data_IF_210118647817
#
_entry.id   IF_210118647817
#
_cell.length_a   1.000
_cell.length_b   1.000
_cell.length_c   1.000
_cell.angle_alpha   90.00
_cell.angle_beta   90.00
_cell.angle_gamma   90.00
#
_symmetry.space_group_name_H-M   'P 1'
#
loop_
_entity.id
_entity.type
_entity.pdbx_description
1 polymer ?
#
# COMPACT_ATOMS: atom_id res chain seq x y z
N UNK A 1 4.21 7.98 47.57
CA UNK A 1 3.49 8.35 46.56
C UNK A 1 3.73 7.62 45.27
N UNK A 2 3.25 6.56 45.17
CA UNK A 2 2.76 5.31 44.16
C UNK A 2 2.13 5.84 43.27
N UNK A 3 2.62 5.95 41.71
CA UNK A 3 2.57 6.71 40.82
C UNK A 3 1.60 5.71 40.11
N UNK A 4 -0.10 5.93 40.11
CA UNK A 4 -0.82 4.88 39.14
C UNK A 4 -0.30 4.32 37.75
N UNK A 5 -0.60 3.40 37.77
CA UNK A 5 -0.55 2.76 36.42
C UNK A 5 -1.23 3.58 35.56
N UNK A 6 -0.50 4.60 34.85
CA UNK A 6 -1.52 5.20 33.57
C UNK A 6 -2.36 4.08 32.87
N UNK A 7 -3.45 4.59 32.74
CA UNK A 7 -4.44 3.36 31.74
C UNK A 7 -3.60 3.81 30.16
N UNK A 8 -3.15 2.86 29.37
CA UNK A 8 -2.69 2.86 28.47
C UNK A 8 -3.41 4.28 27.43
N UNK A 9 -2.84 4.95 26.98
CA UNK A 9 -3.67 6.08 26.26
C UNK A 9 -4.23 5.22 25.14
N UNK A 10 -5.87 5.83 25.25
CA UNK A 10 -6.92 5.43 24.07
C UNK A 10 -6.49 5.76 22.79
N UNK A 11 -6.67 4.79 21.62
CA UNK A 11 -6.19 4.66 20.07
C UNK A 11 -6.76 6.11 19.60
N UNK A 12 -6.18 7.05 18.72
CA UNK A 12 -6.91 7.84 18.42
C UNK A 12 -7.29 7.60 17.25
N UNK A 13 -8.94 7.18 17.10
CA UNK A 13 -9.25 6.80 16.00
C UNK A 13 -9.62 7.95 14.84
N UNK A 14 -9.92 8.62 15.07
CA UNK A 14 -10.47 10.26 14.79
C UNK A 14 -9.19 11.10 14.16
N UNK A 15 -8.44 10.65 14.02
CA UNK A 15 -6.86 11.41 13.93
C UNK A 15 -6.34 10.67 11.93
N UNK A 16 -5.76 11.67 11.11
CA UNK A 16 -5.08 11.19 9.82
C UNK A 16 -4.47 9.99 10.34
N UNK A 17 -4.63 9.03 9.36
CA UNK A 17 -3.71 7.71 9.92
C UNK A 17 -2.28 8.27 9.94
N UNK A 18 -1.48 9.15 9.23
CA UNK A 18 -0.38 9.41 9.33
C UNK A 18 -0.25 9.85 10.92
N UNK A 19 -1.37 10.68 11.37
CA UNK A 19 -0.63 10.63 13.42
C UNK A 19 -1.10 9.72 13.94
N UNK A 20 -2.48 8.99 13.58
CA UNK A 20 -2.78 7.40 14.07
C UNK A 20 -0.94 6.68 14.12
N UNK A 21 -0.44 6.78 13.32
CA UNK A 21 1.03 5.40 13.10
C UNK A 21 1.92 6.18 13.80
N UNK A 22 2.00 7.35 13.74
CA UNK A 22 2.95 8.37 14.63
C UNK A 22 2.59 7.94 16.24
N UNK A 23 1.83 7.93 16.58
CA UNK A 23 1.35 7.48 17.75
C UNK A 23 1.35 6.02 18.02
N UNK A 24 1.26 5.13 17.24
CA UNK A 24 1.40 3.93 17.40
C UNK A 24 2.93 3.25 17.10
N UNK A 25 3.80 4.29 16.55
CA UNK A 25 5.59 4.45 16.69
C UNK A 25 5.77 4.95 18.53
N UNK A 26 5.50 6.04 19.29
CA UNK A 26 5.90 6.17 20.18
C UNK A 26 5.26 5.36 21.50
N UNK A 27 4.44 4.38 21.04
CA UNK A 27 3.74 2.97 21.47
C UNK A 27 4.17 2.16 21.54
N UNK A 28 4.45 1.49 20.32
CA UNK A 28 5.45 0.36 20.22
C UNK A 28 7.07 0.17 19.53
N UNK A 29 7.09 1.37 19.09
CA UNK A 29 8.60 1.63 18.45
C UNK A 29 8.21 1.23 16.70
N UNK A 30 8.84 1.53 16.19
CA UNK A 30 9.21 1.59 14.50
C UNK A 30 9.17 -0.15 14.59
N UNK A 31 10.19 -0.32 14.42
CA UNK A 31 10.31 -1.97 14.13
C UNK A 31 9.08 -2.70 14.44
N UNK A 32 8.51 -2.98 15.60
CA UNK A 32 7.08 -3.55 16.03
C UNK A 32 6.00 -2.98 15.45
N UNK A 33 6.00 -1.71 14.62
CA UNK A 33 4.63 -0.83 13.79
C UNK A 33 5.13 -1.48 12.57
N UNK A 34 6.27 -1.91 12.17
CA UNK A 34 6.44 -2.48 10.81
C UNK A 34 6.19 -3.99 10.95
N UNK A 35 6.82 -4.41 11.96
CA UNK A 35 6.57 -6.00 11.89
C UNK A 35 4.90 -6.89 11.96
N UNK A 36 4.28 -5.51 12.82
CA UNK A 36 2.79 -5.91 13.40
C UNK A 36 2.03 -5.25 11.84
N UNK A 37 2.71 -4.15 10.68
CA UNK A 37 1.98 -4.30 9.44
C UNK A 37 1.94 -5.68 8.42
N UNK A 38 3.77 -5.87 8.79
CA UNK A 38 3.91 -7.50 7.55
C UNK A 38 2.68 -8.48 8.26
N UNK A 39 2.65 -8.49 10.04
CA UNK A 39 2.03 -9.80 9.77
C UNK A 39 0.22 -9.39 9.93
N UNK A 40 -0.16 -7.71 9.77
CA UNK A 40 -1.37 -8.00 9.11
C UNK A 40 -1.73 -8.46 7.80
N UNK A 41 -0.26 -8.33 7.05
CA UNK A 41 -0.47 -8.17 5.74
C UNK A 41 -0.42 -9.87 5.59
N UNK A 42 0.48 -10.85 5.86
CA UNK A 42 0.25 -11.90 5.80
C UNK A 42 -1.20 -12.46 6.52
N UNK A 43 -2.27 -11.85 6.90
CA UNK A 43 -4.02 -12.32 7.37
C UNK A 43 -3.64 -12.97 8.61
N UNK A 44 -2.72 -12.19 9.35
CA UNK A 44 -2.43 -12.55 10.81
C UNK A 44 -3.86 -11.41 11.59
N UNK A 45 -4.02 -11.73 12.59
CA UNK A 45 -4.57 -10.68 13.58
C UNK A 45 -3.48 -10.04 14.89
N UNK A 46 -3.32 -8.37 14.85
CA UNK A 46 -2.38 -7.65 15.73
C UNK A 46 -2.85 -7.43 16.48
N UNK A 47 -4.05 -7.78 17.42
CA UNK A 47 -5.04 -7.02 18.62
C UNK A 47 -5.67 -5.61 18.08
N UNK A 48 -6.86 -5.20 18.89
CA UNK A 48 -7.43 -4.46 18.41
C UNK A 48 -7.25 -2.99 18.54
N UNK A 49 -6.24 -2.86 19.40
CA UNK A 49 -5.88 -1.42 19.66
C UNK A 49 -5.10 -1.53 18.09
N UNK A 50 -3.82 -2.20 17.55
CA UNK A 50 -3.39 -2.19 16.45
C UNK A 50 -4.15 -2.11 15.04
N UNK A 51 -5.33 -3.05 15.77
CA UNK A 51 -5.76 -2.33 13.96
C UNK A 51 -6.65 -1.30 14.16
N UNK A 52 -7.24 -0.17 15.38
CA UNK A 52 -7.42 0.67 15.31
C UNK A 52 -6.33 1.59 14.94
N UNK A 53 -5.05 1.36 14.97
CA UNK A 53 -4.13 2.57 14.43
C UNK A 53 -4.39 2.43 13.30
N UNK A 54 -3.98 1.47 12.32
CA UNK A 54 -3.87 1.06 11.03
C UNK A 54 -5.31 1.48 10.30
N UNK A 55 -6.78 0.94 10.86
CA UNK A 55 -7.91 1.32 10.16
C UNK A 55 -9.02 2.35 11.06
N UNK A 56 -8.64 2.79 11.56
CA UNK A 56 -9.55 4.11 12.34
C UNK A 56 -10.58 3.91 12.53
N UNK A 57 -11.36 4.84 12.32
CA UNK A 57 -13.41 4.65 12.47
C UNK A 57 -13.88 3.19 11.93
N UNK A 58 -13.11 2.48 10.75
CA UNK A 58 -13.28 1.16 9.87
C UNK A 58 -12.67 0.12 10.42
N UNK A 59 -12.13 0.02 11.65
CA UNK A 59 -11.15 -0.80 12.03
C UNK A 59 -12.67 -1.27 13.60
N UNK A 60 -13.00 0.07 13.49
CA UNK A 60 -13.90 -0.10 14.86
C UNK A 60 -15.62 -1.06 14.56
N UNK A 61 -15.77 -0.50 13.31
CA UNK A 61 -16.94 -1.24 12.69
C UNK A 61 -16.66 -2.90 12.59
N UNK A 62 -15.66 -3.30 12.14
CA UNK A 62 -14.62 -4.49 12.42
C UNK A 62 -15.09 -5.36 13.74
N UNK A 63 -14.21 -4.36 14.99
CA UNK A 63 -14.38 -5.02 16.20
C UNK A 63 -15.87 -5.02 16.79
N UNK A 64 -16.95 -4.08 15.94
CA UNK A 64 -18.44 -4.61 16.70
C UNK A 64 -19.17 -5.78 15.94
N UNK A 65 -18.26 -6.24 15.28
CA UNK A 65 -19.03 -7.59 14.31
C UNK A 65 -19.05 -7.66 12.72
N UNK A 66 -18.98 -6.73 12.00
CA UNK A 66 -18.71 -6.69 11.00
C UNK A 66 -17.33 -7.63 9.97
N UNK A 67 -18.13 -7.50 8.70
CA UNK A 67 -16.86 -9.06 8.39
C UNK A 67 -15.68 -8.37 7.91
N UNK A 68 -14.50 -9.39 8.90
CA UNK A 68 -13.62 -9.09 8.60
C UNK A 68 -12.97 -9.57 7.17
N UNK A 69 -12.73 -9.09 5.98
CA UNK A 69 -12.85 -9.16 4.76
C UNK A 69 -11.00 -9.08 4.27
N UNK A 70 -10.64 -8.71 3.19
CA UNK A 70 -9.14 -7.98 3.29
C UNK A 70 -8.71 -6.95 3.91
N UNK A 71 -9.40 -6.06 4.95
CA UNK A 71 -9.28 -4.88 5.32
C UNK A 71 -7.89 -4.73 5.97
N UNK A 72 -7.44 -5.83 6.98
CA UNK A 72 -6.27 -5.85 7.77
C UNK A 72 -5.22 -6.09 6.59
N UNK A 73 -4.88 -6.76 6.00
CA UNK A 73 -3.76 -6.99 4.58
C UNK A 73 -3.87 -5.43 3.96
N UNK A 74 -4.82 -4.30 3.66
CA UNK A 74 -4.76 -3.61 3.05
C UNK A 74 -4.07 -2.41 4.11
N UNK A 75 -4.51 -2.75 5.06
CA UNK A 75 -4.33 -1.97 6.11
C UNK A 75 -2.84 -1.68 6.26
N UNK A 76 -2.27 -3.12 6.48
CA UNK A 76 -0.76 -3.20 6.51
C UNK A 76 0.30 -2.69 6.25
N UNK A 77 -0.49 -3.26 4.05
CA UNK A 77 0.17 -2.75 3.90
C UNK A 77 0.15 -0.87 3.40
N UNK A 78 -0.40 -0.63 3.48
CA UNK A 78 -0.84 1.17 3.69
C UNK A 78 -0.39 1.82 4.80
N UNK A 79 -0.30 0.78 6.07
CA UNK A 79 0.98 1.61 7.10
C UNK A 79 2.02 1.74 6.78
N UNK A 80 3.25 0.77 5.70
CA UNK A 80 3.99 0.66 4.87
C UNK A 80 4.36 1.93 4.43
N UNK A 81 3.53 2.92 4.14
CA UNK A 81 3.55 4.07 3.44
C UNK A 81 4.25 4.76 4.34
N UNK A 82 3.89 4.72 5.83
CA UNK A 82 4.55 5.55 6.77
C UNK A 82 5.39 5.39 7.71
N UNK A 83 5.66 4.17 8.14
CA UNK A 83 6.45 3.55 8.89
C UNK A 83 7.15 2.43 8.31
N UNK A 84 8.61 2.57 8.09
CA UNK A 84 9.29 1.37 6.87
C UNK A 84 10.45 0.91 7.49
N UNK A 85 10.77 -0.25 6.85
CA UNK A 85 11.94 -0.68 7.12
C UNK A 85 12.09 -1.75 5.93
N UNK A 86 13.45 -1.90 4.64
CA UNK A 86 13.91 -2.51 3.72
C UNK A 86 13.22 -3.94 4.01
N UNK A 87 13.21 -4.60 5.09
CA UNK A 87 12.84 -5.86 5.44
C UNK A 87 11.17 -6.04 4.93
N UNK A 88 10.50 -5.00 4.92
CA UNK A 88 9.13 -5.27 3.78
C UNK A 88 9.04 -5.56 2.93
N UNK A 89 10.41 -4.72 1.89
CA UNK A 89 10.16 -4.78 0.43
C UNK A 89 10.06 -6.12 -0.45
N UNK A 90 10.26 -7.19 -0.13
CA UNK A 90 10.44 -8.62 -0.13
C UNK A 90 8.57 -8.54 -0.03
N UNK A 91 7.56 -8.92 1.15
CA UNK A 91 5.78 -8.90 1.14
C UNK A 91 5.24 -8.19 0.61
N UNK A 92 5.96 -6.66 0.30
CA UNK A 92 4.86 -5.60 -0.39
C UNK A 92 4.60 -5.97 -2.03
N UNK A 93 6.10 -6.36 -2.53
CA UNK A 93 6.21 -6.68 -4.08
C UNK A 93 5.16 -8.71 -4.30
N UNK A 94 5.23 -9.14 -3.33
CA UNK A 94 3.99 -10.64 -3.19
C UNK A 94 2.79 -9.77 -3.24
N UNK A 95 2.43 -8.88 -2.39
CA UNK A 95 0.85 -8.37 -2.86
C UNK A 95 0.53 -8.32 -3.26
N UNK A 96 0.93 -7.75 -4.68
CA UNK A 96 0.67 -7.79 -6.39
C UNK A 96 0.53 -9.08 -6.84
N UNK A 97 0.30 -10.12 -6.35
CA UNK A 97 -0.58 -11.37 -6.57
C UNK A 97 -1.63 -11.88 -5.92
N UNK A 98 -2.34 -10.97 -5.04
CA UNK A 98 -3.15 -11.36 -3.38
C UNK A 98 -4.52 -10.77 -4.53
N UNK A 99 -5.22 -12.06 -4.01
CA UNK A 99 -6.73 -12.45 -4.36
C UNK A 99 -7.54 -11.06 -4.67
N UNK A 100 -7.33 -9.99 -3.46
CA UNK A 100 -7.62 -8.70 -2.92
C UNK A 100 -7.54 -7.78 -3.71
N UNK A 101 -8.33 -7.19 -4.70
CA UNK A 101 -7.55 -6.28 -5.99
C UNK A 101 -7.36 -4.73 -4.93
N UNK A 102 -7.68 -4.60 -4.15
CA UNK A 102 -7.24 -3.39 -3.13
C UNK A 102 -6.00 -3.72 -2.79
N UNK A 103 -5.75 -4.81 -2.29
CA UNK A 103 -4.24 -5.03 -1.86
C UNK A 103 -3.34 -4.95 -2.85
N UNK A 104 -3.70 -5.50 -4.17
CA UNK A 104 -2.79 -5.41 -5.42
C UNK A 104 -2.32 -3.96 -5.78
N UNK A 105 -3.68 -3.20 -5.38
CA UNK A 105 -3.69 -1.74 -5.87
C UNK A 105 -2.95 -0.98 -5.11
N UNK A 106 -3.24 -1.31 -3.35
CA UNK A 106 -2.04 -0.59 -2.52
C UNK A 106 -0.46 -1.34 -2.50
N UNK A 107 -0.49 -2.64 -3.10
CA UNK A 107 0.82 -3.26 -3.45
C UNK A 107 1.66 -2.37 -4.18
N UNK A 108 1.24 -1.86 -5.44
CA UNK A 108 1.74 -1.20 -6.57
C UNK A 108 2.12 0.55 -6.38
N UNK A 109 1.23 1.04 -5.04
CA UNK A 109 1.27 2.40 -4.66
C UNK A 109 2.44 2.12 -3.51
N UNK A 110 2.59 1.10 -2.61
CA UNK A 110 3.72 1.33 -1.51
C UNK A 110 5.51 0.64 -2.53
N UNK A 111 5.06 -0.01 -3.47
CA UNK A 111 6.49 -0.09 -4.38
C UNK A 111 6.61 1.16 -5.07
N UNK A 112 6.09 1.85 -5.85
CA UNK A 112 6.45 2.92 -6.00
C UNK A 112 6.71 3.53 -4.97
N UNK A 113 6.09 4.13 -4.44
CA UNK A 113 6.66 5.17 -2.93
C UNK A 113 8.05 4.53 -2.07
N UNK A 114 8.31 3.60 -1.91
CA UNK A 114 9.61 2.80 -1.47
C UNK A 114 10.30 2.72 -2.88
N UNK A 115 9.93 2.92 -3.91
CA UNK A 115 11.67 2.66 -5.03
C UNK A 115 11.71 1.33 -5.37
N UNK A 116 10.59 -0.12 -4.98
CA UNK A 116 11.20 -1.32 -4.75
C UNK A 116 11.12 -1.60 -6.05
N UNK A 117 12.52 -3.02 -5.81
CA UNK A 117 12.42 -3.31 -7.63
C UNK A 117 11.35 -4.23 -8.12
N UNK A 118 10.22 -3.73 -8.39
CA UNK A 118 8.96 -4.24 -8.82
C UNK A 118 8.37 -4.32 -10.28
N UNK A 119 9.45 -3.85 -10.89
CA UNK A 119 8.77 -3.23 -12.16
C UNK A 119 8.15 -4.69 -13.32
N UNK A 120 8.77 -5.71 -12.91
CA UNK A 120 8.25 -7.46 -13.71
C UNK A 120 7.25 -7.54 -13.32
N UNK A 121 6.88 -7.56 -11.37
CA UNK A 121 5.45 -7.74 -11.09
C UNK A 121 4.97 -7.05 -11.45
N UNK A 122 4.61 -5.43 -11.63
CA UNK A 122 4.16 -4.49 -12.42
C UNK A 122 3.42 -4.37 -13.62
N UNK A 123 4.22 -4.95 -14.31
CA UNK A 123 4.10 -5.09 -15.67
C UNK A 123 2.93 -6.19 -15.92
N UNK A 124 3.03 -7.23 -14.89
CA UNK A 124 1.93 -8.41 -15.19
C UNK A 124 0.34 -7.38 -14.82
N UNK A 125 0.71 -6.45 -13.90
CA UNK A 125 -0.83 -6.07 -13.43
C UNK A 125 -1.34 -4.63 -14.33
N UNK A 126 -0.74 -4.80 -15.32
CA UNK A 126 -1.22 -4.06 -16.83
C UNK A 126 -2.49 -5.23 -17.36
N UNK A 127 -2.29 -5.81 -17.20
CA UNK A 127 -3.56 -6.51 -17.56
C UNK A 127 -4.75 -7.24 -16.59
N UNK A 128 -4.53 -6.34 -15.46
CA UNK A 128 -5.39 -6.84 -14.41
C UNK A 128 -6.82 -6.60 -14.77
N UNK A 129 -7.71 -7.62 -14.33
CA UNK A 129 -9.30 -7.12 -14.37
C UNK A 129 -10.24 -5.51 -14.08
N UNK A 130 -9.44 -5.93 -13.46
CA UNK A 130 -9.85 -4.68 -12.24
C UNK A 130 -9.23 -3.18 -12.83
N UNK A 131 -9.85 -2.24 -13.28
CA UNK A 131 -9.21 -1.28 -13.71
C UNK A 131 -8.48 0.09 -12.95
N UNK A 132 -8.71 0.01 -11.70
CA UNK A 132 -7.94 0.50 -10.70
C UNK A 132 -6.68 -0.09 -10.58
N UNK A 133 -6.35 -1.63 -10.70
CA UNK A 133 -4.81 -1.61 -10.41
C UNK A 133 -3.95 -1.30 -11.38
N UNK A 134 -4.68 -1.56 -12.60
CA UNK A 134 -4.21 -1.39 -13.82
C UNK A 134 -3.63 0.15 -14.20
N UNK A 135 -4.67 0.87 -13.70
CA UNK A 135 -4.05 2.53 -13.19
C UNK A 135 -2.80 2.66 -12.70
N UNK A 136 -3.17 1.67 -11.20
CA UNK A 136 -1.93 1.42 -10.30
C UNK A 136 -0.48 1.21 -10.75
N UNK A 137 -0.20 0.01 -11.37
CA UNK A 137 0.45 -0.65 -12.28
C UNK A 137 1.27 0.19 -13.33
N UNK A 138 0.18 1.23 -14.09
CA UNK A 138 0.63 1.77 -14.76
C UNK A 138 1.71 3.33 -14.54
N UNK A 139 1.10 4.00 -13.73
CA UNK A 139 1.75 4.94 -12.01
C UNK A 139 3.09 4.26 -11.55
N UNK A 140 2.92 2.99 -11.19
CA UNK A 140 4.59 2.94 -10.62
C UNK A 140 5.01 2.23 -11.37
N UNK A 141 5.18 1.79 -12.57
CA UNK A 141 5.87 1.89 -13.89
C UNK A 141 6.67 3.04 -14.50
N UNK A 142 5.28 3.81 -14.42
CA UNK A 142 6.21 5.07 -14.60
C UNK A 142 7.30 5.86 -13.85
N UNK A 143 6.90 5.41 -12.41
CA UNK A 143 8.20 5.69 -11.14
C UNK A 143 9.48 4.77 -11.41
N UNK A 144 9.36 3.08 -11.75
CA UNK A 144 10.17 2.42 -11.41
C UNK A 144 10.94 2.05 -12.53
N UNK A 145 10.07 1.48 -13.63
CA UNK A 145 10.17 1.70 -14.95
C UNK A 145 11.58 2.00 -15.65
N UNK A 146 11.51 1.36 -16.76
CA UNK A 146 12.79 1.88 -17.96
C UNK A 146 11.97 1.88 -18.99
N UNK A 147 12.84 2.36 -19.92
CA UNK A 147 12.56 2.83 -21.77
C UNK A 147 12.18 1.43 -21.80
N UNK A 148 12.18 0.61 -21.74
CA UNK A 148 11.63 -1.07 -22.17
C UNK A 148 10.11 -1.13 -21.53
N UNK A 149 9.58 -0.92 -20.55
CA UNK A 149 8.04 -0.76 -20.23
C UNK A 149 7.66 0.09 -20.76
N UNK A 150 7.90 0.90 -21.49
CA UNK A 150 6.84 1.62 -22.28
C UNK A 150 6.02 1.15 -23.29
N UNK A 151 6.63 -0.17 -24.25
CA UNK A 151 5.57 -0.53 -25.04
C UNK A 151 4.37 -1.40 -24.69
N UNK A 152 4.72 -1.79 -23.18
CA UNK A 152 3.61 -2.61 -22.51
C UNK A 152 2.93 -1.09 -22.03
N UNK A 153 2.93 -0.60 -21.71
CA UNK A 153 2.01 0.87 -21.00
C UNK A 153 1.33 1.14 -22.32
N UNK A 154 1.82 1.79 -23.47
CA UNK A 154 1.04 2.01 -24.60
C UNK A 154 -0.01 1.76 -24.96
N UNK A 155 -0.25 -0.12 -24.86
CA UNK A 155 -1.55 -0.54 -24.52
C UNK A 155 -2.18 -0.41 -24.12
N UNK A 156 -2.28 0.47 -23.10
CA UNK A 156 -3.48 1.00 -21.92
C UNK A 156 -3.77 2.35 -22.76
N UNK A 157 -3.14 3.16 -23.57
CA UNK A 157 -3.76 4.51 -23.63
C UNK A 157 -4.88 4.17 -25.07
N UNK A 158 -5.80 2.98 -24.64
CA UNK A 158 -6.87 2.35 -25.29
C UNK A 158 -7.71 1.88 -24.82
N UNK A 159 -7.45 1.27 -23.72
CA UNK A 159 -8.16 0.64 -21.92
C UNK A 159 -9.54 1.31 -22.69
N UNK A 160 -10.44 0.88 -22.02
CA UNK A 160 -12.05 1.54 -21.98
C UNK A 160 -12.07 2.34 -20.74
N UNK A 161 -11.56 2.43 -19.80
CA UNK A 161 -11.31 3.59 -18.95
C UNK A 161 -10.70 4.43 -18.83
N UNK A 162 -11.17 5.56 -18.42
CA UNK A 162 -10.23 6.93 -18.99
C UNK A 162 -9.18 7.43 -17.86
N UNK A 163 -9.39 6.50 -16.52
CA UNK A 163 -8.40 6.83 -15.42
C UNK A 163 -6.64 5.86 -15.99
N UNK A 164 -7.62 4.69 -16.75
CA UNK A 164 -6.30 4.14 -17.02
C UNK A 164 -5.61 4.82 -18.15
N UNK A 165 -6.12 5.15 -18.92
CA UNK A 165 -5.88 5.74 -20.30
C UNK A 165 -4.51 7.15 -19.67
N UNK A 166 -5.35 7.78 -18.67
CA UNK A 166 -4.71 9.06 -17.87
C UNK A 166 -3.39 8.80 -17.02
N UNK A 167 -3.66 7.70 -16.63
CA UNK A 167 -2.24 7.41 -15.96
C UNK A 167 -1.20 6.48 -16.88
N UNK A 168 -1.82 5.81 -18.45
CA UNK A 168 -0.74 4.94 -19.22
C UNK A 168 0.06 6.39 -19.75
N UNK A 169 -0.82 7.94 -20.15
CA UNK A 169 0.01 8.74 -20.76
C UNK A 169 0.82 9.30 -19.71
N UNK A 170 0.30 9.40 -18.81
CA UNK A 170 1.13 10.51 -17.69
C UNK A 170 2.37 9.37 -17.26
N UNK A 171 2.21 7.69 -17.55
CA UNK A 171 3.58 7.34 -17.39
C UNK A 171 4.41 7.06 -18.19
N UNK A 172 4.08 7.31 -19.28
CA UNK A 172 4.92 7.11 -20.45
C UNK A 172 5.83 8.65 -20.71
N UNK A 173 4.63 9.75 -20.38
CA UNK A 173 5.47 11.05 -20.38
C UNK A 173 6.35 11.14 -19.38
N UNK A 174 6.54 10.35 -17.92
CA UNK A 174 7.30 10.54 -17.56
C UNK A 174 8.63 9.60 -17.49
N UNK A 175 8.51 8.48 -18.25
CA UNK A 175 9.59 7.74 -18.57
C UNK A 175 10.49 8.78 -20.00
N UNK A 176 9.69 8.79 -21.03
CA UNK A 176 10.40 9.82 -22.03
C UNK A 176 11.19 10.31 -20.95
N UNK A 177 11.03 11.45 -20.30
CA UNK A 177 11.85 12.67 -19.58
C UNK A 177 12.98 11.89 -18.50
N UNK A 178 12.51 10.99 -18.11
CA UNK A 178 13.68 10.02 -17.84
C UNK A 178 14.54 9.26 -18.22
N UNK A 179 14.49 8.72 -19.67
CA UNK A 179 14.68 8.32 -21.09
C UNK A 179 14.69 8.85 -22.05
N UNK A 180 14.96 9.94 -22.22
CA UNK A 180 14.99 10.53 -24.04
C UNK A 180 15.89 9.97 -24.79
N UNK A 181 15.11 9.91 -25.72
CA UNK A 181 15.88 9.61 -27.37
C UNK A 181 17.39 10.37 -27.58
N UNK A 182 18.37 10.40 -27.74
CA UNK A 182 19.18 10.95 -28.24
C UNK A 182 19.43 11.60 -29.31
#
# INVERSE_FOLDING_TARGET
MTRTPEEPASVPVELPLEKRLAAAVERYGEENVVERALSLLAGNYEGEDFLLFVGGEHAQGILDGAPVLYWPELWGARALLYVWDESAGPAIIETLSNPAWRVREMGARVAAARELPAASALAGLLSDQVPRVRAAAARALGALGTADDMASIRTLLKDPEIEVRRAAQQSLDALRARFPKP
#
